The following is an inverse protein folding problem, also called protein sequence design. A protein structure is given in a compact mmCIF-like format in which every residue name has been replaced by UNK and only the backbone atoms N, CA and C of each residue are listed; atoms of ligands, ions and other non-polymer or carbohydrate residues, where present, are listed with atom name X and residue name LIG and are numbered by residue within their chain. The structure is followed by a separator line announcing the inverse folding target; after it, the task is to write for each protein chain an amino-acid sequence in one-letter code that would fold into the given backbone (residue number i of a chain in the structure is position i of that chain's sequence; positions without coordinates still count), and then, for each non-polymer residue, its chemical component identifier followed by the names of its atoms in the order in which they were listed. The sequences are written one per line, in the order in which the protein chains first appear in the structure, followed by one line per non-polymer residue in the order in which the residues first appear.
data_IF_479852502694
#
_entry.id   IF_479852502694
#
_cell.length_a   1.000
_cell.length_b   1.000
_cell.length_c   1.000
_cell.angle_alpha   90.00
_cell.angle_beta   90.00
_cell.angle_gamma   90.00
#
_symmetry.space_group_name_H-M   'P 1'
#
loop_
_entity.id
_entity.type
_entity.pdbx_description
1 polymer ?
#
# COMPACT_ATOMS: atom_id res chain seq x y z
N UNK A 1 -14.73 14.34 -0.51
CA UNK A 1 -14.49 13.24 0.49
C UNK A 1 -16.14 13.10 1.24
N UNK A 2 -16.33 12.15 1.86
CA UNK A 2 -17.52 11.67 2.53
C UNK A 2 -17.27 12.69 3.83
N UNK A 3 -18.60 12.82 4.11
CA UNK A 3 -18.39 13.20 5.44
C UNK A 3 -18.44 12.34 6.88
N UNK A 4 -19.07 11.17 6.70
CA UNK A 4 -19.01 10.05 7.66
C UNK A 4 -18.59 8.68 6.37
N UNK A 5 -17.03 7.98 7.29
CA UNK A 5 -17.35 6.82 6.73
C UNK A 5 -17.03 5.61 7.39
N UNK A 6 -17.91 4.94 7.70
CA UNK A 6 -18.07 3.46 8.62
C UNK A 6 -17.29 2.77 8.38
N UNK A 7 -16.29 1.67 9.27
CA UNK A 7 -15.57 0.82 8.90
C UNK A 7 -16.25 -0.37 9.65
N UNK A 8 -17.01 -1.50 8.97
CA UNK A 8 -17.39 -2.69 9.46
C UNK A 8 -16.61 -3.86 8.80
N UNK A 9 -15.75 -4.11 9.78
CA UNK A 9 -14.67 -5.54 8.98
C UNK A 9 -15.92 -6.50 9.21
N UNK A 10 -16.70 -7.03 9.75
CA UNK A 10 -17.27 -8.21 9.40
C UNK A 10 -17.97 -8.31 8.58
N UNK A 11 -18.43 -7.38 7.42
CA UNK A 11 -18.65 -7.45 5.81
C UNK A 11 -17.66 -8.29 5.46
N UNK A 12 -16.14 -8.02 5.67
CA UNK A 12 -14.85 -8.53 5.18
C UNK A 12 -14.80 -9.92 5.31
N UNK A 13 -15.06 -10.91 6.32
CA UNK A 13 -14.81 -11.72 6.64
C UNK A 13 -15.23 -13.24 5.78
N UNK A 14 -16.34 -12.44 4.63
CA UNK A 14 -16.13 -13.28 3.60
C UNK A 14 -15.47 -13.80 2.46
N UNK A 15 -14.38 -12.37 2.30
CA UNK A 15 -13.70 -12.47 1.51
C UNK A 15 -12.89 -13.53 0.90
N UNK A 16 -12.36 -13.98 0.18
CA UNK A 16 -11.23 -15.00 -0.28
C UNK A 16 -10.13 -14.21 0.03
N UNK A 17 -8.90 -15.56 -0.30
CA UNK A 17 -8.02 -14.97 0.66
C UNK A 17 -7.28 -14.29 -0.52
N UNK A 18 -7.61 -14.88 -1.90
CA UNK A 18 -6.87 -14.21 -3.02
C UNK A 18 -7.11 -13.07 -3.39
N UNK A 19 -8.65 -12.51 -2.84
CA UNK A 19 -8.89 -11.60 -3.12
C UNK A 19 -8.63 -10.61 -1.91
N UNK A 20 -8.26 -11.00 -0.20
CA UNK A 20 -8.18 -9.97 0.32
C UNK A 20 -6.27 -9.60 0.56
N UNK A 21 -5.61 -10.65 -0.25
CA UNK A 21 -4.28 -10.20 -0.83
C UNK A 21 -4.15 -9.38 -1.97
N UNK A 22 -4.77 -9.60 -3.29
CA UNK A 22 -5.18 -8.34 -4.01
C UNK A 22 -5.33 -7.32 -3.87
N UNK A 23 -6.68 -6.89 -2.77
CA UNK A 23 -6.60 -5.92 -2.42
C UNK A 23 -6.24 -4.84 -1.43
N UNK A 24 -5.49 -6.23 -0.39
CA UNK A 24 -4.45 -5.68 0.41
C UNK A 24 -2.98 -5.21 -0.02
N UNK A 25 -2.69 -5.81 -1.21
CA UNK A 25 -1.75 -5.32 -1.70
C UNK A 25 -1.97 -4.05 -2.62
N UNK A 26 -2.94 -3.66 -3.37
CA UNK A 26 -3.17 -2.39 -3.59
C UNK A 26 -3.40 -1.27 -2.90
N UNK A 27 -4.22 -1.43 -1.57
CA UNK A 27 -4.40 -0.33 -0.35
C UNK A 27 -2.65 -0.31 0.03
N UNK A 28 -1.97 -1.19 -0.29
CA UNK A 28 -0.54 -0.43 0.35
C UNK A 28 0.21 -0.16 -0.97
N UNK A 29 0.19 -0.13 -2.01
CA UNK A 29 0.38 0.78 -3.08
C UNK A 29 0.00 2.12 -3.33
N UNK A 30 -1.06 2.04 -2.58
CA UNK A 30 -2.19 3.82 -2.41
C UNK A 30 -1.15 4.08 -1.13
N UNK A 31 -0.73 3.69 -0.65
CA UNK A 31 0.04 4.16 0.68
C UNK A 31 1.61 4.80 0.52
N UNK A 32 2.21 3.85 -0.57
CA UNK A 32 3.30 3.46 -1.33
C UNK A 32 3.63 4.88 -1.95
N UNK A 33 2.62 4.78 -2.91
CA UNK A 33 2.55 6.18 -4.00
C UNK A 33 2.01 7.32 -3.48
N UNK A 34 1.42 7.97 -2.67
CA UNK A 34 1.03 8.75 -1.88
C UNK A 34 2.53 9.21 -1.15
N UNK A 35 3.31 8.17 -0.44
CA UNK A 35 4.66 8.70 0.08
C UNK A 35 5.64 9.35 -0.65
N UNK A 36 5.71 8.63 -2.21
CA UNK A 36 6.47 8.73 -2.56
C UNK A 36 6.29 9.70 -3.96
N UNK A 37 5.15 10.28 -4.06
CA UNK A 37 4.86 11.23 -5.27
C UNK A 37 5.76 12.46 -5.31
N UNK A 38 5.68 13.26 -6.00
CA UNK A 38 6.44 14.19 -6.18
C UNK A 38 5.08 15.90 -6.35
N UNK A 39 4.13 15.40 -6.83
CA UNK A 39 2.76 16.26 -6.78
C UNK A 39 1.91 16.04 -5.35
N UNK A 40 1.88 17.17 -5.32
CA UNK A 40 0.74 17.79 -3.79
C UNK A 40 1.35 17.66 -2.47
N UNK A 41 2.83 16.66 -2.22
CA UNK A 41 3.57 15.89 -1.61
C UNK A 41 3.18 16.66 0.01
N UNK A 42 2.48 16.68 0.98
CA UNK A 42 2.34 17.16 2.12
C UNK A 42 2.52 16.37 3.44
N UNK A 43 2.92 16.91 4.77
CA UNK A 43 3.30 16.12 5.54
C UNK A 43 1.87 15.49 5.98
N UNK A 44 0.50 16.12 5.69
CA UNK A 44 -0.43 15.41 6.75
C UNK A 44 -0.99 14.15 5.52
N UNK A 45 -0.60 14.02 4.08
CA UNK A 45 -0.56 12.88 3.33
C UNK A 45 0.33 11.82 3.72
N UNK A 46 1.89 11.88 3.87
CA UNK A 46 2.81 11.17 4.77
C UNK A 46 2.45 10.79 5.62
N UNK A 47 1.87 11.37 7.14
CA UNK A 47 1.41 10.56 8.24
C UNK A 47 0.35 9.82 7.67
N UNK A 48 -0.64 9.72 7.23
CA UNK A 48 -1.42 9.13 6.56
C UNK A 48 -1.23 7.94 6.19
N UNK A 49 0.15 7.92 4.69
CA UNK A 49 0.51 6.85 4.25
C UNK A 49 1.46 6.11 4.94
N UNK A 50 2.25 6.27 6.38
CA UNK A 50 2.73 5.91 6.84
C UNK A 50 2.47 4.94 7.71
N UNK A 51 1.12 5.32 8.53
CA UNK A 51 -0.08 4.68 9.32
C UNK A 51 -0.55 3.88 9.05
N UNK A 52 -1.41 3.63 7.51
CA UNK A 52 -1.86 3.26 6.37
C UNK A 52 -0.69 1.75 6.34
N UNK A 53 0.44 1.96 5.76
CA UNK A 53 1.57 1.10 5.38
C UNK A 53 1.80 0.48 6.42
N UNK A 54 1.83 0.97 7.63
CA UNK A 54 2.01 -0.10 8.63
C UNK A 54 1.13 -1.00 9.81
N UNK A 55 -0.04 -0.81 9.24
CA UNK A 55 -1.32 -1.03 9.87
C UNK A 55 -1.42 -2.39 8.43
N UNK A 56 -1.52 -2.08 7.45
CA UNK A 56 -1.70 -3.41 6.18
C UNK A 56 -0.37 -4.17 6.02
N UNK A 57 0.92 -3.68 6.33
CA UNK A 57 2.32 -4.66 6.65
C UNK A 57 1.72 -5.53 7.69
N UNK A 58 1.46 -4.89 8.75
CA UNK A 58 0.94 -6.12 10.01
C UNK A 58 0.72 -6.87 9.72
N UNK A 59 -0.68 -6.87 9.51
CA UNK A 59 -1.97 -7.77 9.19
C UNK A 59 -2.42 -7.98 8.14
N UNK A 60 -1.72 -7.68 6.78
CA UNK A 60 -2.63 -8.32 5.50
C UNK A 60 -1.87 -10.03 5.76
N UNK A 61 -0.35 -10.48 6.12
CA UNK A 61 -0.05 -12.00 5.75
C UNK A 61 -1.34 -12.69 7.00
N UNK A 62 -1.76 -12.14 8.15
CA UNK A 62 -3.14 -12.82 9.22
C UNK A 62 -4.13 -12.58 8.76
N UNK A 63 -4.51 -11.44 7.66
CA UNK A 63 -5.61 -11.39 7.28
C UNK A 63 -5.97 -12.58 6.18
N UNK A 64 -5.01 -12.99 5.40
CA UNK A 64 -5.30 -14.06 4.38
C UNK A 64 -5.31 -15.17 4.88
N UNK A 65 -4.62 -15.25 5.88
CA UNK A 65 -4.19 -16.68 6.08
C UNK A 65 -5.29 -17.25 7.02
N UNK A 66 -5.74 -16.18 7.97
CA UNK A 66 -6.47 -16.54 8.84
C UNK A 66 -7.79 -15.36 8.70
N UNK A 67 -8.41 -15.52 7.86
CA UNK A 67 -9.50 -14.52 6.88
C UNK A 67 -10.87 -14.17 8.24
N UNK A 68 -11.01 -15.30 9.68
CA UNK A 68 -11.97 -14.96 10.35
C UNK A 68 -11.64 -13.96 11.19
N UNK A 69 -9.95 -13.94 11.33
CA UNK A 69 -9.39 -12.97 12.12
C UNK A 69 -9.77 -11.57 12.46
N UNK A 70 -11.00 -11.08 13.20
CA UNK A 70 -11.41 -9.64 13.33
C UNK A 70 -10.79 -8.65 13.42
N UNK A 71 -9.58 -8.48 14.16
CA UNK A 71 -9.03 -7.50 14.13
C UNK A 71 -7.66 -7.12 13.46
N UNK A 72 -7.39 -8.28 12.63
CA UNK A 72 -6.78 -8.03 11.64
C UNK A 72 -7.54 -7.38 10.49
N UNK A 73 -8.38 -7.96 10.54
CA UNK A 73 -9.57 -7.62 9.47
C UNK A 73 -9.84 -5.89 9.63
N UNK A 74 -10.42 -5.30 10.97
CA UNK A 74 -10.53 -4.06 11.07
C UNK A 74 -9.58 -3.36 11.14
N UNK A 75 -7.71 -3.84 11.12
CA UNK A 75 -7.14 -2.80 10.91
C UNK A 75 -6.85 -2.97 9.34
N UNK A 76 -6.78 -3.81 8.58
CA UNK A 76 -6.76 -4.01 6.85
C UNK A 76 -7.23 -2.63 6.60
N UNK A 77 -9.34 -2.40 6.88
CA UNK A 77 -9.78 -1.75 6.33
C UNK A 77 -9.37 -0.17 7.07
N UNK A 78 -9.15 -0.31 7.91
CA UNK A 78 -8.52 1.53 8.74
C UNK A 78 -7.50 1.34 7.93
N UNK A 79 -6.18 0.84 7.73
CA UNK A 79 -5.11 0.95 6.73
C UNK A 79 -5.29 1.23 5.54
N UNK A 80 -6.60 0.94 4.66
CA UNK A 80 -6.76 0.79 3.24
C UNK A 80 -7.97 2.34 3.56
N UNK A 81 -8.41 2.51 4.45
CA UNK A 81 -9.27 4.37 4.12
C UNK A 81 -8.07 4.84 4.65
N UNK A 82 -7.45 4.93 5.12
CA UNK A 82 -6.13 6.29 5.96
C UNK A 82 -5.30 6.31 4.21
N UNK A 83 -4.82 5.05 3.93
CA UNK A 83 -4.08 5.12 2.26
C UNK A 83 -5.08 5.44 1.17
N UNK A 84 -6.27 5.34 1.21
CA UNK A 84 -7.60 6.47 0.17
C UNK A 84 -7.17 7.93 0.79
N UNK A 85 -7.19 8.41 2.55
CA UNK A 85 -7.39 9.43 2.61
C UNK A 85 -5.88 10.32 2.23
N UNK A 86 -4.70 9.29 2.28
CA UNK A 86 -3.24 9.92 1.29
C UNK A 86 -3.64 9.95 0.01
N UNK A 87 -3.76 9.34 -0.62
CA UNK A 87 -3.95 9.24 -2.35
C UNK A 87 -4.82 10.56 -2.69
N UNK A 88 -5.96 10.65 -2.19
CA UNK A 88 -6.55 11.84 -2.24
C UNK A 88 -6.25 13.13 -2.02
N UNK A 89 -5.18 13.35 -1.34
CA UNK A 89 -4.25 14.57 -0.76
C UNK A 89 -3.25 14.07 -1.65
N UNK A 90 -2.41 13.40 -1.87
CA UNK A 90 -1.18 13.11 -2.50
C UNK A 90 -1.06 11.71 -3.56
N UNK A 91 -0.95 12.54 -4.76
CA UNK A 91 -1.56 10.94 -5.62
C UNK A 91 -1.10 10.13 -6.29
N UNK A 92 -1.63 9.04 -6.81
CA UNK A 92 -0.74 7.95 -6.94
C UNK A 92 0.24 8.28 -8.34
N UNK A 93 0.92 6.95 -8.27
CA UNK A 93 2.02 7.38 -9.43
C UNK A 93 2.09 6.33 -10.56
N UNK A 94 3.29 5.78 -10.73
CA UNK A 94 3.40 5.37 -11.69
C UNK A 94 3.18 3.73 -11.69
N UNK A 95 2.97 2.78 -10.79
CA UNK A 95 2.52 1.71 -10.41
C UNK A 95 1.08 1.26 -10.80
N UNK A 96 -0.40 2.45 -10.62
CA UNK A 96 -1.33 2.68 -11.01
C UNK A 96 -1.24 3.00 -12.32
N UNK A 97 -0.50 3.78 -12.92
CA UNK A 97 -0.46 4.31 -14.29
C UNK A 97 -0.23 2.81 -15.06
N UNK A 98 0.16 2.33 -14.74
CA UNK A 98 1.16 0.83 -15.26
C UNK A 98 0.24 -0.44 -15.25
N UNK A 99 -0.42 -0.51 -14.62
CA UNK A 99 -1.85 -1.19 -13.99
C UNK A 99 -2.85 -1.25 -14.81
N UNK A 100 -3.36 0.00 -14.68
CA UNK A 100 -4.65 0.00 -15.41
C UNK A 100 -4.71 -0.49 -17.15
N UNK A 101 -3.54 0.04 -17.64
CA UNK A 101 -4.08 -1.07 -19.42
C UNK A 101 -3.77 -2.14 -19.25
N UNK A 102 -2.71 -2.73 -18.24
CA UNK A 102 -2.65 -4.33 -17.74
C UNK A 102 -3.58 -4.94 -17.35
N UNK A 103 -4.62 -4.52 -16.63
CA UNK A 103 -5.31 -4.55 -16.30
C UNK A 103 -7.05 -4.90 -16.96
N UNK A 104 -7.11 -3.57 -17.91
CA UNK A 104 -8.28 -3.54 -19.21
C UNK A 104 -7.74 -4.19 -20.07
N UNK A 105 -6.52 -4.60 -20.45
CA UNK A 105 -6.18 -5.60 -21.62
C UNK A 105 -6.08 -7.05 -21.59
N UNK A 106 -6.08 -6.92 -20.40
CA UNK A 106 -5.92 -8.56 -20.29
C UNK A 106 -6.62 -9.33 -19.00
N UNK A 107 -8.00 -8.35 -18.69
CA UNK A 107 -8.51 -8.84 -17.69
C UNK A 107 -7.79 -9.34 -16.21
N UNK A 108 -6.51 -8.79 -15.71
CA UNK A 108 -6.13 -9.19 -14.55
C UNK A 108 -7.28 -8.09 -13.26
N UNK A 109 -7.26 -8.61 -12.69
CA UNK A 109 -7.91 -7.95 -11.41
C UNK A 109 -6.97 -6.70 -10.89
N UNK A 110 -7.45 -5.34 -10.43
CA UNK A 110 -6.87 -4.16 -10.21
C UNK A 110 -5.23 -4.76 -9.30
N UNK A 111 -5.86 -5.32 -8.18
CA UNK A 111 -4.67 -5.52 -6.82
C UNK A 111 -3.51 -6.18 -7.48
N UNK A 112 -4.12 -7.35 -8.36
CA UNK A 112 -2.72 -8.03 -9.04
C UNK A 112 -2.11 -7.27 -9.84
N UNK A 113 -2.53 -6.64 -10.80
CA UNK A 113 -2.26 -5.56 -11.61
C UNK A 113 -1.21 -4.94 -11.22
N UNK A 114 -1.39 -4.04 -10.09
CA UNK A 114 -0.83 -2.94 -9.28
C UNK A 114 0.51 -3.88 -8.32
N UNK A 115 0.20 -5.65 -8.45
CA UNK A 115 1.70 -6.26 -7.50
C UNK A 115 2.25 -6.30 -8.53
N UNK A 116 1.67 -6.92 -10.14
CA UNK A 116 2.75 -7.40 -11.16
C UNK A 116 4.13 -5.96 -11.04
N UNK A 117 3.52 -4.89 -11.36
CA UNK A 117 4.25 -3.76 -11.56
C UNK A 117 4.90 -3.11 -10.27
N UNK A 118 4.67 -3.32 -9.18
CA UNK A 118 5.18 -2.78 -8.40
C UNK A 118 6.63 -2.68 -8.19
N UNK A 119 7.28 -3.60 -7.73
CA UNK A 119 8.41 -3.61 -7.92
C UNK A 119 9.84 -3.43 -8.97
N UNK A 120 9.37 -3.35 -10.31
CA UNK A 120 9.58 -2.88 -11.32
C UNK A 120 9.61 -1.04 -11.45
N UNK A 121 8.96 -0.92 -10.73
CA UNK A 121 8.32 1.08 -10.63
C UNK A 121 9.38 1.01 -9.36
N UNK A 122 9.15 0.12 -8.72
CA UNK A 122 10.69 0.76 -7.19
C UNK A 122 11.21 1.04 -7.56
N UNK A 123 12.52 0.05 -8.91
CA UNK A 123 13.05 -0.49 -8.69
C UNK A 123 13.52 0.64 -9.79
N UNK A 124 13.11 1.16 -10.73
CA UNK A 124 13.20 2.11 -11.47
C UNK A 124 13.35 3.79 -10.72
N UNK A 125 12.26 3.98 -9.53
CA UNK A 125 12.19 5.09 -8.84
C UNK A 125 13.76 5.28 -8.28
N UNK A 126 14.53 3.80 -7.44
CA UNK A 126 15.07 3.93 -6.56
C UNK A 126 16.45 4.97 -6.69
N UNK A 127 16.93 5.15 -7.47
CA UNK A 127 17.85 6.12 -7.88
C UNK A 127 17.46 7.90 -6.87
N UNK A 128 16.35 8.03 -7.11
CA UNK A 128 15.81 9.33 -7.31
C UNK A 128 14.90 9.59 -5.59
N UNK A 129 13.93 8.33 -5.19
CA UNK A 129 12.95 7.72 -3.87
C UNK A 129 14.01 6.90 -2.88
N UNK A 130 15.15 6.77 -2.98
CA UNK A 130 15.89 5.70 -1.91
C UNK A 130 15.54 6.52 -0.27
N UNK A 131 15.67 7.62 -0.07
CA UNK A 131 15.62 7.82 1.34
C UNK A 131 14.03 8.03 1.38
N UNK A 132 12.84 8.07 0.65
CA UNK A 132 11.75 7.84 1.51
C UNK A 132 11.29 6.07 1.13
N UNK A 133 12.00 5.44 0.06
CA UNK A 133 12.00 3.97 0.13
C UNK A 133 12.45 3.30 1.62
N UNK A 134 13.84 4.33 1.89
CA UNK A 134 14.11 3.57 3.25
C UNK A 134 13.11 3.77 4.56
N UNK A 135 12.28 5.26 4.44
CA UNK A 135 11.81 5.26 5.79
C UNK A 135 10.43 4.14 5.64
N UNK A 136 10.24 3.79 4.14
CA UNK A 136 8.97 2.58 4.29
C UNK A 136 9.72 1.23 4.67
N UNK A 137 10.77 0.94 4.25
CA UNK A 137 11.53 -0.26 4.51
C UNK A 137 11.33 -0.47 6.14
N UNK A 138 11.78 0.34 7.06
CA UNK A 138 11.87 0.56 8.87
C UNK A 138 10.19 0.52 9.05
N UNK A 139 9.52 0.77 8.13
CA UNK A 139 8.02 0.72 8.79
C UNK A 139 7.76 -1.00 8.23
N UNK A 140 7.85 -1.53 7.21
CA UNK A 140 7.21 -3.01 6.69
C UNK A 140 8.65 -4.01 7.34
N UNK A 141 9.74 -3.42 7.48
CA UNK A 141 10.77 -4.24 7.89
C UNK A 141 11.37 -3.55 9.25
N UNK A 142 10.76 -3.24 10.04
CA UNK A 142 11.95 -2.75 11.10
C UNK A 142 13.15 -3.46 11.65
N UNK A 143 14.21 -2.50 11.91
CA UNK A 143 15.26 -3.04 12.13
C UNK A 143 16.57 -3.01 10.78
N UNK A 144 16.44 -2.80 9.61
CA UNK A 144 16.55 -3.04 8.60
C UNK A 144 18.00 -2.24 8.79
N UNK A 145 18.94 -2.73 7.92
CA UNK A 145 20.82 -1.99 8.76
C UNK A 145 21.16 -1.45 7.17
N UNK A 146 22.30 -1.08 7.57
CA UNK A 146 22.96 -0.37 6.20
C UNK A 146 22.87 1.52 5.77
N UNK A 147 23.32 1.60 4.92
CA UNK A 147 23.33 3.12 4.40
C UNK A 147 21.95 3.18 3.64
N UNK A 148 20.96 4.37 3.72
CA UNK A 148 19.37 4.68 3.83
C UNK A 148 19.47 3.96 1.68
N UNK A 149 20.33 3.74 1.06
CA UNK A 149 20.11 3.04 0.11
C UNK A 149 20.16 1.79 -0.20
N UNK A 150 21.38 1.03 0.71
CA UNK A 150 21.12 -0.18 1.28
C UNK A 150 19.62 -0.59 1.61
N UNK A 151 19.09 0.57 2.82
CA UNK A 151 17.56 0.04 3.35
C UNK A 151 16.79 0.11 2.34
N UNK A 152 16.83 1.26 1.35
CA UNK A 152 15.78 1.24 0.16
C UNK A 152 16.08 -0.01 -0.67
N UNK A 153 17.13 -0.36 -0.98
CA UNK A 153 17.11 -1.85 -1.91
C UNK A 153 16.87 -3.01 -1.20
N UNK A 154 16.61 -3.30 0.13
CA UNK A 154 16.25 -4.48 0.42
C UNK A 154 14.60 -4.32 0.80
N UNK A 155 14.05 -3.45 0.69
CA UNK A 155 12.60 -3.38 0.46
C UNK A 155 11.79 -3.76 -1.01
N UNK A 156 12.72 -3.22 -1.96
CA UNK A 156 12.79 -3.16 -3.33
C UNK A 156 13.02 -4.31 -3.72
#
# INVERSE_FOLDING_TARGET
MPDLALLDAELTLGLPPHVTAATGIDAMVHAIEAFTTKHLKNPLADCLAKEALRLLSNNLHKAVMSGSDIEARENMLLGACLGGMAFTNAPVAGVHALAYPIGARFHIPHGLSNSLVLAPVMRFNLEVAHAMYADLGQIIKPGLQGSTREQATQLV
#
